data_IF_863377122873
#
_entry.id   IF_863377122873
#
_cell.length_a   1.000
_cell.length_b   1.000
_cell.length_c   1.000
_cell.angle_alpha   90.00
_cell.angle_beta   90.00
_cell.angle_gamma   90.00
#
_symmetry.space_group_name_H-M   'P 1'
#
loop_
_entity.id
_entity.type
_entity.pdbx_description
1 polymer ?
2 polymer ?
3 polymer ?
4 water ?
#
# COMPACT_ATOMS: atom_id res chain seq x y z
N UNK A 4 12.56 -5.21 9.59
CA UNK A 4 12.44 -3.81 10.03
C UNK A 4 11.00 -3.50 10.46
N UNK A 5 10.21 -3.11 9.48
CA UNK A 5 8.79 -2.80 9.58
C UNK A 5 8.32 -3.11 10.98
N UNK A 6 8.34 -4.40 11.35
CA UNK A 6 7.95 -4.73 12.76
C UNK A 6 8.94 -5.65 13.46
N UNK A 7 8.89 -6.97 13.44
CA UNK A 7 9.78 -7.93 14.12
C UNK A 7 9.85 -9.37 13.55
N UNK A 8 8.68 -9.92 13.21
CA UNK A 8 8.56 -11.25 12.54
C UNK A 8 8.09 -10.80 11.10
N UNK A 9 8.19 -9.47 11.03
CA UNK A 9 7.83 -8.66 9.88
C UNK A 9 8.25 -9.26 8.55
N UNK A 10 7.36 -9.15 7.58
CA UNK A 10 7.48 -9.54 6.20
C UNK A 10 7.68 -10.99 5.81
N UNK A 11 7.44 -11.91 6.74
CA UNK A 11 7.53 -13.38 6.52
C UNK A 11 6.10 -13.97 6.58
N UNK A 12 5.54 -14.37 5.45
CA UNK A 12 4.16 -14.87 5.34
C UNK A 12 3.98 -16.29 5.86
N UNK A 13 2.94 -16.43 6.68
CA UNK A 13 2.66 -17.77 7.30
C UNK A 13 2.32 -18.76 6.21
N UNK A 14 1.83 -18.36 5.04
CA UNK A 14 1.47 -19.32 3.98
C UNK A 14 2.54 -19.40 2.90
N UNK A 15 3.61 -18.62 3.09
CA UNK A 15 4.64 -18.77 1.99
C UNK A 15 5.99 -18.97 2.69
N UNK A 16 6.64 -17.85 3.06
CA UNK A 16 7.94 -17.79 3.71
C UNK A 16 8.05 -18.77 4.87
N UNK A 17 7.05 -18.75 5.71
CA UNK A 17 6.96 -19.70 6.83
C UNK A 17 7.02 -21.17 6.45
N UNK A 18 6.50 -21.60 5.33
CA UNK A 18 6.48 -22.98 4.88
C UNK A 18 7.44 -23.21 3.73
N UNK A 19 8.19 -22.18 3.34
CA UNK A 19 9.12 -22.37 2.19
C UNK A 19 8.40 -22.57 0.87
N UNK A 20 7.18 -21.98 0.74
CA UNK A 20 6.41 -22.05 -0.53
C UNK A 20 6.50 -20.67 -1.24
N UNK A 21 6.70 -20.64 -2.50
CA UNK A 21 6.75 -19.38 -3.28
C UNK A 21 5.39 -18.98 -3.85
N UNK A 22 5.15 -17.67 -4.06
CA UNK A 22 3.87 -17.26 -4.70
C UNK A 22 4.15 -17.30 -6.22
N UNK A 23 3.03 -17.30 -6.96
CA UNK A 23 3.11 -17.52 -8.39
C UNK A 23 3.88 -16.47 -9.14
N UNK A 24 4.09 -15.28 -8.61
CA UNK A 24 4.92 -14.34 -9.45
C UNK A 24 6.08 -13.69 -8.69
N UNK A 25 6.43 -14.21 -7.50
CA UNK A 25 7.55 -13.52 -6.82
C UNK A 25 8.86 -13.70 -7.56
N UNK A 26 9.05 -14.77 -8.31
CA UNK A 26 10.29 -14.97 -9.10
C UNK A 26 10.48 -13.80 -10.10
N UNK A 27 9.40 -13.16 -10.56
CA UNK A 27 9.51 -12.02 -11.50
C UNK A 27 10.21 -10.82 -10.85
N UNK A 28 9.94 -10.56 -9.59
CA UNK A 28 10.58 -9.49 -8.83
C UNK A 28 12.10 -9.80 -8.64
N UNK A 29 12.42 -10.95 -8.13
CA UNK A 29 13.80 -11.37 -7.81
C UNK A 29 14.71 -11.41 -9.05
N UNK A 30 14.23 -11.87 -10.18
CA UNK A 30 15.00 -11.89 -11.40
C UNK A 30 15.28 -10.47 -11.91
N UNK A 31 14.54 -9.49 -11.39
CA UNK A 31 14.75 -8.08 -11.82
C UNK A 31 15.85 -7.41 -10.97
N UNK A 32 16.09 -7.88 -9.80
CA UNK A 32 17.09 -7.35 -8.83
C UNK A 32 18.36 -8.12 -9.22
N UNK A 33 18.18 -8.40 -10.50
CA UNK A 33 19.12 -9.19 -11.35
C UNK A 33 19.46 -10.50 -10.65
N UNK A 34 18.37 -11.25 -10.54
CA UNK A 34 18.26 -12.58 -9.93
C UNK A 34 18.61 -12.41 -8.46
N UNK A 35 17.64 -12.58 -7.58
CA UNK A 35 17.76 -12.46 -6.14
C UNK A 35 18.94 -13.13 -5.42
N UNK A 36 18.64 -13.53 -4.19
CA UNK A 36 19.44 -14.14 -3.16
C UNK A 36 20.58 -15.03 -3.65
N UNK B 1 -6.70 -1.80 -9.33
CA UNK B 1 -5.69 -2.32 -10.26
C UNK B 1 -6.20 -2.58 -11.68
N UNK B 2 -5.46 -2.07 -12.63
CA UNK B 2 -5.59 -2.16 -14.06
C UNK B 2 -4.52 -3.10 -14.63
N UNK B 3 -5.05 -4.15 -15.26
CA UNK B 3 -4.31 -5.22 -15.89
C UNK B 3 -3.53 -6.06 -14.89
N UNK B 4 -4.12 -6.33 -13.74
CA UNK B 4 -3.46 -7.10 -12.69
C UNK B 4 -4.04 -8.54 -12.67
N UNK B 5 -3.96 -9.24 -11.55
CA UNK B 5 -4.48 -10.59 -11.38
C UNK B 5 -5.04 -10.74 -9.97
N UNK B 6 -5.85 -11.80 -9.80
CA UNK B 6 -6.38 -12.02 -8.41
C UNK B 6 -5.20 -12.57 -7.57
N UNK B 7 -5.18 -12.05 -6.37
CA UNK B 7 -4.18 -12.44 -5.40
C UNK B 7 -4.51 -13.88 -4.98
N UNK B 8 -3.48 -14.60 -4.54
CA UNK B 8 -3.60 -15.90 -3.92
C UNK B 8 -4.09 -15.57 -2.48
N UNK B 9 -4.48 -16.58 -1.76
CA UNK B 9 -4.89 -16.48 -0.34
C UNK B 9 -3.59 -16.39 0.48
N UNK B 10 -3.52 -15.44 1.36
CA UNK B 10 -2.40 -15.09 2.27
C UNK B 10 -1.19 -14.50 1.54
N UNK B 11 -1.42 -13.97 0.35
CA UNK B 11 -0.40 -13.39 -0.49
C UNK B 11 0.09 -12.01 0.07
N UNK B 12 -0.85 -11.28 0.59
CA UNK B 12 -0.50 -9.87 1.12
C UNK B 12 -1.18 -9.65 2.41
N UNK B 13 -0.64 -10.28 3.47
CA UNK B 13 -1.24 -10.32 4.79
C UNK B 13 -1.32 -9.06 5.63
N UNK B 14 -0.66 -8.04 5.12
CA UNK B 14 -0.57 -6.68 5.70
C UNK B 14 -1.64 -5.79 5.02
N UNK B 15 -2.27 -6.32 3.99
CA UNK B 15 -3.30 -5.53 3.22
C UNK B 15 -4.47 -5.22 4.12
N UNK B 16 -4.83 -3.97 4.10
CA UNK B 16 -5.93 -3.45 4.94
C UNK B 16 -6.98 -2.68 4.13
N UNK B 17 -8.26 -2.81 4.44
CA UNK B 17 -9.30 -2.01 3.73
C UNK B 17 -9.71 -0.83 4.66
N UNK B 18 -9.74 0.35 4.06
CA UNK B 18 -10.20 1.59 4.78
C UNK B 18 -11.71 1.67 4.37
N UNK B 19 -12.56 1.41 5.34
CA UNK B 19 -14.02 1.30 5.03
C UNK B 19 -14.89 2.33 5.69
N UNK B 20 -15.77 2.93 4.85
CA UNK B 20 -16.74 3.95 5.37
C UNK B 20 -17.94 3.24 6.02
N UNK B 21 -18.24 3.78 7.19
CA UNK B 21 -19.36 3.29 8.02
C UNK B 21 -20.72 3.60 7.40
N UNK B 22 -20.91 4.77 6.82
CA UNK B 22 -22.23 5.07 6.21
C UNK B 22 -22.16 6.33 5.37
N UNK B 23 -22.37 6.20 4.08
CA UNK B 23 -22.66 4.96 3.38
C UNK B 23 -21.45 4.02 3.55
N UNK B 24 -21.72 2.81 3.92
CA UNK B 24 -20.80 1.70 4.11
C UNK B 24 -20.06 1.71 2.75
N UNK B 25 -18.74 1.96 2.79
CA UNK B 25 -18.02 1.98 1.49
C UNK B 25 -16.48 1.93 1.56
N UNK B 26 -15.88 1.47 0.45
CA UNK B 26 -14.46 1.33 0.25
C UNK B 26 -13.92 2.76 -0.05
N UNK B 27 -13.08 3.11 0.95
CA UNK B 27 -12.40 4.42 0.89
C UNK B 27 -11.07 4.34 0.12
N UNK B 28 -10.15 3.53 0.56
CA UNK B 28 -8.78 3.29 0.11
C UNK B 28 -8.22 2.02 0.79
N UNK B 29 -6.99 1.73 0.44
CA UNK B 29 -6.07 0.71 0.93
C UNK B 29 -5.27 1.36 2.08
N UNK B 30 -4.48 0.51 2.72
CA UNK B 30 -3.62 0.85 3.87
C UNK B 30 -2.78 -0.45 4.15
N UNK B 31 -1.87 -0.39 5.12
CA UNK B 31 -1.01 -1.51 5.41
C UNK B 31 -0.75 -1.58 6.92
N UNK B 32 -0.66 -2.83 7.39
CA UNK B 32 -0.48 -3.11 8.83
C UNK B 32 1.04 -3.20 9.10
N UNK B 33 1.47 -2.42 10.02
CA UNK B 33 2.95 -2.38 10.36
C UNK B 33 3.33 -2.90 11.74
N UNK B 34 2.34 -3.15 12.58
CA UNK B 34 2.51 -3.77 13.89
C UNK B 34 1.10 -4.18 14.33
N UNK B 35 0.92 -4.60 15.59
CA UNK B 35 -0.45 -4.99 15.96
C UNK B 35 -1.34 -3.81 16.29
N UNK B 36 -0.79 -2.60 16.29
CA UNK B 36 -1.65 -1.45 16.63
C UNK B 36 -1.54 -0.24 15.72
N UNK B 37 -0.71 -0.32 14.69
CA UNK B 37 -0.44 0.74 13.72
C UNK B 37 -0.71 0.35 12.27
N UNK B 38 -1.38 1.32 11.60
CA UNK B 38 -1.70 1.15 10.18
C UNK B 38 -1.13 2.35 9.46
N UNK B 39 -0.65 2.15 8.25
CA UNK B 39 -0.08 3.17 7.36
C UNK B 39 -0.94 3.33 6.07
N UNK B 40 -1.19 4.56 5.73
CA UNK B 40 -2.00 4.94 4.54
C UNK B 40 -1.51 6.33 4.03
N UNK B 41 -2.16 6.85 3.01
CA UNK B 41 -1.88 8.13 2.35
C UNK B 41 -2.70 9.25 3.02
N UNK B 42 -2.07 10.41 3.24
CA UNK B 42 -2.83 11.50 3.90
C UNK B 42 -4.06 11.96 3.08
N UNK B 43 -3.99 11.92 1.79
CA UNK B 43 -5.09 12.30 0.92
C UNK B 43 -6.32 11.37 1.04
N UNK B 44 -6.20 10.20 1.66
CA UNK B 44 -7.43 9.37 1.86
C UNK B 44 -8.32 10.00 2.96
N UNK B 45 -7.68 10.78 3.85
CA UNK B 45 -8.41 11.34 4.99
C UNK B 45 -8.74 12.82 4.93
N UNK B 46 -7.82 13.53 4.26
CA UNK B 46 -7.96 14.99 4.18
C UNK B 46 -7.61 15.54 2.80
N UNK B 47 -8.66 16.09 2.19
CA UNK B 47 -8.51 16.69 0.84
C UNK B 47 -9.52 17.85 0.69
N UNK B 48 -9.13 18.97 1.30
CA UNK B 48 -10.00 20.15 1.34
C UNK B 48 -10.54 20.63 0.02
N UNK B 49 -9.81 20.55 -1.07
CA UNK B 49 -10.38 21.05 -2.34
C UNK B 49 -11.67 20.29 -2.66
N UNK B 50 -11.80 19.07 -2.18
CA UNK B 50 -12.99 18.23 -2.42
C UNK B 50 -13.79 18.13 -1.11
N UNK B 51 -13.61 19.04 -0.22
CA UNK B 51 -14.34 18.94 1.04
C UNK B 51 -14.11 17.60 1.75
N UNK B 52 -13.09 16.83 1.42
CA UNK B 52 -12.86 15.54 2.10
C UNK B 52 -12.10 15.74 3.41
N UNK B 53 -12.74 15.21 4.47
CA UNK B 53 -12.09 15.32 5.79
C UNK B 53 -12.66 14.42 6.84
N UNK B 54 -12.20 13.16 6.90
CA UNK B 54 -12.65 12.13 7.84
C UNK B 54 -11.96 12.13 9.19
N UNK B 55 -12.76 11.81 10.21
CA UNK B 55 -12.28 11.72 11.61
C UNK B 55 -12.26 10.23 12.01
N UNK B 56 -11.86 9.94 13.20
CA UNK B 56 -11.79 8.54 13.72
C UNK B 56 -13.11 7.79 13.58
N UNK B 57 -14.16 8.45 13.97
CA UNK B 57 -15.54 7.96 13.96
C UNK B 57 -16.14 7.57 12.64
N UNK B 58 -15.67 8.26 11.61
CA UNK B 58 -16.27 8.00 10.30
C UNK B 58 -15.77 6.68 9.77
N UNK B 59 -14.77 6.18 10.47
CA UNK B 59 -14.10 5.00 9.94
C UNK B 59 -13.97 3.70 10.67
N UNK B 60 -13.83 2.78 9.77
CA UNK B 60 -13.59 1.36 10.04
C UNK B 60 -12.47 0.82 9.13
N UNK B 61 -11.59 0.07 9.77
CA UNK B 61 -10.48 -0.71 9.34
C UNK B 61 -10.85 -2.24 9.39
N UNK B 62 -10.73 -2.93 8.29
CA UNK B 62 -10.98 -4.31 8.00
C UNK B 62 -9.68 -5.03 7.52
N UNK B 63 -9.26 -5.98 8.34
CA UNK B 63 -8.03 -6.75 8.15
C UNK B 63 -8.19 -8.25 7.96
N UNK B 64 -7.44 -8.81 7.00
CA UNK B 64 -7.46 -10.24 6.71
C UNK B 64 -8.35 -10.66 5.53
N UNK B 65 -8.80 -9.64 4.81
CA UNK B 65 -9.68 -9.77 3.68
C UNK B 65 -9.09 -10.29 2.38
N UNK B 66 -10.01 -10.94 1.64
CA UNK B 66 -9.73 -11.45 0.29
C UNK B 66 -10.84 -10.93 -0.65
N UNK B 67 -12.07 -11.11 -0.17
CA UNK B 67 -13.23 -10.65 -1.01
C UNK B 67 -13.45 -9.18 -0.65
N UNK B 68 -13.79 -8.41 -1.67
CA UNK B 68 -14.03 -6.95 -1.59
C UNK B 68 -15.27 -6.56 -0.78
N UNK B 69 -16.34 -7.22 -1.16
CA UNK B 69 -17.75 -7.14 -0.76
C UNK B 69 -18.33 -8.02 0.32
N UNK B 70 -17.84 -9.22 0.55
CA UNK B 70 -18.37 -10.09 1.61
C UNK B 70 -17.76 -10.01 2.97
N UNK B 71 -18.68 -10.16 3.97
CA UNK B 71 -18.28 -10.20 5.39
C UNK B 71 -17.51 -11.52 5.50
N UNK B 72 -16.21 -11.56 5.75
CA UNK B 72 -15.46 -12.87 5.74
C UNK B 72 -15.44 -13.52 7.12
N UNK B 73 -16.63 -14.11 7.31
CA UNK B 73 -17.16 -14.79 8.46
C UNK B 73 -16.09 -15.31 9.39
N UNK B 74 -15.07 -16.10 9.23
CA UNK B 74 -14.19 -16.20 10.48
C UNK B 74 -12.70 -15.90 10.18
N UNK B 75 -12.46 -15.12 9.12
CA UNK B 75 -11.18 -14.73 8.58
C UNK B 75 -10.77 -13.29 8.98
N UNK B 76 -11.58 -12.36 8.50
CA UNK B 76 -11.41 -10.93 8.72
C UNK B 76 -11.67 -10.48 10.13
N UNK B 77 -10.99 -9.38 10.50
CA UNK B 77 -11.05 -8.68 11.79
C UNK B 77 -11.34 -7.22 11.50
N UNK B 78 -12.26 -6.63 12.22
CA UNK B 78 -12.66 -5.24 12.06
C UNK B 78 -12.06 -4.42 13.21
N UNK B 79 -11.41 -3.31 12.95
CA UNK B 79 -10.90 -2.53 14.09
C UNK B 79 -11.47 -1.09 14.01
N UNK B 80 -11.46 -0.52 15.20
CA UNK B 80 -11.92 0.89 15.38
C UNK B 80 -10.66 1.71 15.61
N UNK B 81 -10.68 2.96 15.21
CA UNK B 81 -9.52 3.85 15.33
C UNK B 81 -9.46 4.65 16.59
N UNK B 82 -8.32 4.70 17.24
CA UNK B 82 -8.09 5.46 18.45
C UNK B 82 -7.60 6.90 18.13
N UNK B 83 -6.74 7.00 17.10
CA UNK B 83 -6.23 8.32 16.75
C UNK B 83 -5.70 8.31 15.33
N UNK B 84 -5.79 9.48 14.73
CA UNK B 84 -5.30 9.70 13.34
C UNK B 84 -4.15 10.73 13.38
N UNK B 85 -3.04 10.46 12.73
CA UNK B 85 -1.94 11.43 12.65
C UNK B 85 -1.56 11.63 11.18
N UNK B 86 -1.61 12.87 10.73
CA UNK B 86 -1.19 13.24 9.35
C UNK B 86 0.16 13.98 9.38
N UNK B 87 1.06 13.81 8.46
CA UNK B 87 2.32 14.59 8.45
C UNK B 87 1.97 16.08 8.50
N UNK B 88 2.72 16.82 9.33
CA UNK B 88 2.47 18.24 9.51
C UNK B 88 2.75 19.02 8.21
N UNK B 89 3.62 18.59 7.32
CA UNK B 89 3.91 19.31 6.09
C UNK B 89 3.38 18.67 4.80
N UNK B 90 2.32 17.84 5.03
CA UNK B 90 1.66 17.25 3.88
C UNK B 90 1.19 18.49 3.03
N UNK B 91 1.56 18.55 1.76
CA UNK B 91 1.19 19.64 0.85
C UNK B 91 -0.03 19.35 -0.02
N UNK B 92 -1.24 19.50 0.46
CA UNK B 92 -2.45 19.23 -0.33
C UNK B 92 -2.69 20.38 -1.32
N UNK B 93 -2.21 21.55 -0.92
CA UNK B 93 -2.39 22.74 -1.78
C UNK B 93 -1.68 22.56 -3.12
N UNK B 94 -0.56 21.83 -3.21
CA UNK B 94 -0.01 21.76 -4.58
C UNK B 94 0.42 20.42 -5.15
N UNK B 95 1.20 19.54 -4.58
CA UNK B 95 1.55 18.30 -5.35
C UNK B 95 1.44 17.03 -4.50
N UNK B 96 0.78 17.16 -3.34
CA UNK B 96 0.61 16.02 -2.46
C UNK B 96 1.98 15.49 -1.96
N UNK B 97 2.92 16.39 -1.83
CA UNK B 97 4.26 16.06 -1.27
C UNK B 97 3.98 15.60 0.21
N UNK B 98 4.70 14.59 0.67
CA UNK B 98 4.50 14.03 2.04
C UNK B 98 3.09 13.43 2.26
N UNK B 99 2.60 12.70 1.26
CA UNK B 99 1.22 12.10 1.35
C UNK B 99 1.30 10.84 2.30
N UNK B 100 1.25 11.06 3.61
CA UNK B 100 1.40 9.88 4.53
C UNK B 100 0.61 10.20 5.84
N UNK B 101 0.15 9.11 6.49
CA UNK B 101 -0.60 9.24 7.72
C UNK B 101 -0.56 7.91 8.46
N UNK B 102 -0.51 8.04 9.77
CA UNK B 102 -0.55 6.85 10.70
C UNK B 102 -1.95 6.76 11.36
N UNK B 103 -2.27 5.52 11.64
CA UNK B 103 -3.54 5.14 12.33
C UNK B 103 -3.25 4.19 13.51
N UNK B 104 -3.68 4.61 14.67
CA UNK B 104 -3.51 3.91 15.95
C UNK B 104 -4.91 3.32 16.27
N UNK B 105 -4.86 2.00 16.29
CA UNK B 105 -6.07 1.20 16.58
C UNK B 105 -6.35 1.21 18.09
N UNK B 106 -7.62 1.06 18.42
CA UNK B 106 -8.09 1.02 19.80
C UNK B 106 -7.48 -0.15 20.58
N UNK B 107 -7.35 -1.31 19.95
CA UNK B 107 -6.83 -2.55 20.55
C UNK B 107 -5.96 -3.34 19.55
N UNK B 108 -4.97 -4.00 20.12
CA UNK B 108 -4.02 -4.77 19.32
C UNK B 108 -4.73 -5.87 18.58
N UNK B 109 -4.34 -6.10 17.36
CA UNK B 109 -4.94 -7.15 16.50
C UNK B 109 -4.07 -8.40 16.58
N UNK B 110 -4.74 -9.57 16.45
CA UNK B 110 -4.00 -10.84 16.49
C UNK B 110 -3.76 -11.33 15.05
N UNK B 111 -2.52 -11.76 14.94
CA UNK B 111 -1.94 -12.28 13.68
C UNK B 111 -2.59 -13.65 13.51
N UNK B 112 -2.44 -14.17 12.33
CA UNK B 112 -3.05 -15.45 11.90
C UNK B 112 -2.44 -15.65 10.52
N UNK B 113 -2.90 -16.68 9.85
CA UNK B 113 -2.45 -17.03 8.54
C UNK B 113 -2.73 -15.86 7.57
N UNK B 114 -3.77 -15.09 7.84
CA UNK B 114 -4.19 -14.05 6.87
C UNK B 114 -3.84 -12.65 7.30
N UNK B 115 -3.33 -12.56 8.51
CA UNK B 115 -3.00 -11.24 9.11
C UNK B 115 -1.56 -11.19 9.58
N UNK B 116 -0.74 -10.32 8.93
CA UNK B 116 0.71 -10.25 9.40
C UNK B 116 1.34 -8.96 8.90
N UNK B 117 2.19 -8.28 9.67
CA UNK B 117 2.76 -6.99 9.34
C UNK B 117 3.90 -7.11 8.30
N UNK B 118 4.11 -5.97 7.63
CA UNK B 118 5.18 -5.90 6.59
C UNK B 118 6.32 -5.16 7.34
N UNK B 119 7.53 -5.30 6.87
CA UNK B 119 8.65 -4.55 7.44
C UNK B 119 8.74 -3.14 6.83
N UNK B 120 9.34 -2.24 7.55
CA UNK B 120 9.73 -0.85 7.23
C UNK B 120 11.22 -0.92 6.85
N UNK B 121 11.62 -0.27 5.77
CA UNK B 121 13.00 -0.35 5.29
C UNK B 121 13.91 0.48 6.21
N UNK B 122 15.13 0.02 6.22
CA UNK B 122 16.30 0.65 6.86
C UNK B 122 17.03 1.30 5.66
N UNK B 123 17.94 2.21 5.95
CA UNK B 123 18.74 2.94 4.97
C UNK B 123 19.45 2.02 3.99
N UNK B 124 19.99 0.93 4.51
CA UNK B 124 20.70 0.02 3.62
C UNK B 124 19.76 -0.69 2.65
N UNK B 125 18.55 -1.02 3.12
CA UNK B 125 17.57 -1.76 2.26
C UNK B 125 17.14 -0.85 1.11
N UNK B 126 16.76 0.36 1.48
CA UNK B 126 16.34 1.42 0.55
C UNK B 126 17.36 1.59 -0.55
N UNK B 127 18.60 1.68 -0.02
CA UNK B 127 19.81 1.88 -0.83
C UNK B 127 19.94 0.81 -1.86
N UNK B 128 19.99 -0.47 -1.58
CA UNK B 128 20.09 -1.45 -2.68
C UNK B 128 18.79 -1.75 -3.43
N UNK B 129 17.58 -1.51 -2.97
CA UNK B 129 16.48 -1.97 -3.83
C UNK B 129 15.81 -0.90 -4.68
N UNK B 130 15.87 0.30 -4.16
CA UNK B 130 15.19 1.44 -4.85
C UNK B 130 15.97 1.87 -6.09
N UNK B 131 15.96 1.03 -7.13
CA UNK B 131 16.66 1.24 -8.35
C UNK B 131 15.79 1.01 -9.61
N UNK B 132 16.03 1.96 -10.53
CA UNK B 132 15.30 2.04 -11.81
C UNK B 132 15.39 0.65 -12.42
N UNK B 133 14.32 0.12 -12.93
CA UNK B 133 14.44 -1.26 -13.46
C UNK B 133 13.99 -2.34 -12.45
N UNK B 134 14.27 -2.16 -11.16
CA UNK B 134 13.84 -3.17 -10.15
C UNK B 134 12.30 -3.11 -10.01
N UNK B 135 11.69 -4.25 -9.92
CA UNK B 135 10.21 -4.33 -9.77
C UNK B 135 9.77 -4.50 -8.30
N UNK B 136 8.67 -3.85 -8.02
CA UNK B 136 7.95 -3.88 -6.77
C UNK B 136 6.51 -4.38 -7.11
N UNK B 137 5.66 -4.54 -6.10
CA UNK B 137 4.30 -5.07 -6.17
C UNK B 137 3.23 -4.19 -5.55
N UNK B 138 2.12 -4.01 -6.27
CA UNK B 138 1.02 -3.18 -5.71
C UNK B 138 -0.26 -4.01 -5.56
N UNK B 139 -1.01 -3.81 -4.51
CA UNK B 139 -2.29 -4.55 -4.34
C UNK B 139 -3.46 -3.66 -4.00
N UNK B 140 -4.68 -4.06 -4.33
CA UNK B 140 -5.83 -3.22 -3.94
C UNK B 140 -7.13 -3.74 -4.56
N UNK B 141 -8.23 -3.19 -4.05
CA UNK B 141 -9.58 -3.49 -4.54
C UNK B 141 -10.14 -2.33 -5.40
N UNK B 142 -9.26 -1.50 -5.96
CA UNK B 142 -9.65 -0.35 -6.78
C UNK B 142 -10.12 -0.70 -8.21
N UNK B 143 -10.39 0.37 -8.94
CA UNK B 143 -10.90 0.24 -10.32
C UNK B 143 -9.98 -0.64 -11.15
N UNK B 144 -10.64 -1.37 -12.04
CA UNK B 144 -9.96 -2.28 -12.98
C UNK B 144 -9.73 -1.55 -14.30
N UNK B 145 -10.49 -0.46 -14.40
CA UNK B 145 -10.57 0.45 -15.55
C UNK B 145 -10.64 1.95 -15.24
N UNK B 146 -9.91 2.72 -16.07
CA UNK B 146 -9.87 4.18 -15.89
C UNK B 146 -11.28 4.77 -15.95
N UNK B 147 -12.02 4.26 -16.93
CA UNK B 147 -13.41 4.70 -17.07
C UNK B 147 -14.08 3.75 -18.06
N UNK B 155 -14.99 -3.25 -13.89
CA UNK B 155 -15.36 -2.13 -13.00
C UNK B 155 -14.64 -2.33 -11.65
N UNK B 156 -15.34 -2.99 -10.79
CA UNK B 156 -14.86 -3.34 -9.44
C UNK B 156 -14.55 -4.83 -9.56
N UNK B 157 -13.45 -5.21 -8.92
CA UNK B 157 -12.98 -6.61 -9.04
C UNK B 157 -13.81 -7.31 -7.95
N UNK B 158 -13.83 -8.60 -7.82
CA UNK B 158 -14.52 -9.37 -6.80
C UNK B 158 -13.60 -9.71 -5.63
N UNK B 159 -12.39 -10.06 -6.03
CA UNK B 159 -11.27 -10.40 -5.11
C UNK B 159 -10.09 -9.40 -5.29
N UNK B 160 -9.21 -9.36 -4.32
CA UNK B 160 -8.01 -8.55 -4.19
C UNK B 160 -7.13 -8.78 -5.43
N UNK B 161 -6.69 -7.66 -6.02
CA UNK B 161 -5.86 -7.74 -7.26
C UNK B 161 -4.39 -7.42 -6.96
N UNK B 162 -3.54 -7.95 -7.82
CA UNK B 162 -2.12 -7.75 -7.71
C UNK B 162 -1.44 -7.38 -9.05
N UNK B 163 -0.43 -6.52 -9.01
CA UNK B 163 0.37 -6.18 -10.22
C UNK B 163 1.84 -5.89 -9.82
N UNK B 164 2.75 -6.31 -10.65
CA UNK B 164 4.20 -6.15 -10.50
C UNK B 164 4.65 -5.06 -11.50
N UNK B 165 5.27 -4.02 -11.05
CA UNK B 165 5.78 -2.90 -11.85
C UNK B 165 7.21 -2.45 -11.54
N UNK B 166 7.88 -1.96 -12.60
CA UNK B 166 9.29 -1.52 -12.46
C UNK B 166 9.49 -0.09 -11.94
N UNK B 167 10.49 0.19 -11.17
CA UNK B 167 10.81 1.58 -10.78
C UNK B 167 11.42 2.21 -12.07
N UNK B 168 11.02 3.42 -12.36
CA UNK B 168 11.43 4.27 -13.50
C UNK B 168 12.39 5.39 -13.00
N UNK B 169 13.32 5.73 -13.86
CA UNK B 169 14.34 6.79 -13.69
C UNK B 169 13.68 8.15 -13.46
N UNK B 170 14.16 8.94 -12.54
CA UNK B 170 13.71 10.28 -12.13
C UNK B 170 13.40 11.27 -13.29
N UNK B 171 14.35 11.45 -14.20
CA UNK B 171 14.19 12.32 -15.38
C UNK B 171 12.89 12.00 -16.12
N UNK B 172 12.86 10.71 -16.46
CA UNK B 172 11.64 10.14 -17.12
C UNK B 172 10.38 10.48 -16.31
N UNK B 173 10.38 10.26 -14.99
CA UNK B 173 9.22 10.62 -14.18
C UNK B 173 8.90 12.13 -14.34
N UNK B 174 9.93 12.93 -14.18
CA UNK B 174 9.87 14.40 -14.22
C UNK B 174 9.30 14.89 -15.56
N UNK B 175 9.69 14.28 -16.65
CA UNK B 175 9.34 14.53 -18.01
C UNK B 175 7.95 14.16 -18.48
N UNK B 176 7.23 13.40 -17.70
CA UNK B 176 5.85 12.97 -18.03
C UNK B 176 4.71 13.83 -17.51
N UNK B 177 4.95 14.81 -16.67
CA UNK B 177 3.86 15.59 -16.09
C UNK B 177 4.24 17.07 -15.96
N UNK B 178 3.30 17.92 -15.66
CA UNK B 178 3.60 19.36 -15.47
C UNK B 178 3.68 19.58 -13.99
N UNK B 179 3.46 18.55 -13.18
CA UNK B 179 3.55 18.71 -11.69
C UNK B 179 5.00 18.68 -11.19
N UNK B 180 5.27 19.49 -10.18
CA UNK B 180 6.64 19.49 -9.57
C UNK B 180 6.84 18.27 -8.66
N UNK B 181 7.70 17.34 -9.01
CA UNK B 181 8.07 16.08 -8.30
C UNK B 181 9.03 16.40 -7.14
N UNK B 182 8.93 15.72 -6.01
CA UNK B 182 9.83 16.01 -4.86
C UNK B 182 10.65 14.76 -4.58
N UNK B 183 11.62 14.94 -3.71
CA UNK B 183 12.52 13.86 -3.30
C UNK B 183 11.66 12.88 -2.45
N UNK B 184 10.52 13.32 -1.95
CA UNK B 184 9.63 12.48 -1.18
C UNK B 184 8.76 11.58 -2.11
N UNK B 185 8.93 11.53 -3.39
CA UNK B 185 8.22 10.80 -4.41
C UNK B 185 9.14 9.96 -5.30
N UNK B 186 8.52 8.96 -5.90
CA UNK B 186 9.13 8.00 -6.84
C UNK B 186 7.96 7.57 -7.78
N UNK B 187 8.37 7.34 -9.04
CA UNK B 187 7.30 6.92 -10.03
C UNK B 187 7.61 5.52 -10.52
N UNK B 188 6.53 4.83 -10.87
CA UNK B 188 6.62 3.40 -11.31
C UNK B 188 5.59 3.07 -12.41
N UNK B 189 6.02 2.23 -13.33
CA UNK B 189 5.29 1.81 -14.51
C UNK B 189 6.23 1.38 -15.63
N UNK B 190 5.55 0.72 -16.56
CA UNK B 190 6.06 0.21 -17.83
C UNK B 190 6.01 1.45 -18.78
N UNK B 191 6.92 1.46 -19.70
CA UNK B 191 7.08 2.42 -20.77
C UNK B 191 6.24 1.88 -21.95
N UNK B 192 5.88 2.77 -22.86
CA UNK B 192 5.09 2.45 -24.05
C UNK B 192 5.94 1.53 -24.92
N UNK B 193 7.23 1.68 -24.91
CA UNK B 193 8.12 0.82 -25.73
C UNK B 193 8.06 -0.62 -25.24
N UNK B 194 8.15 -0.75 -23.92
CA UNK B 194 8.19 -2.01 -23.20
C UNK B 194 6.95 -2.85 -23.43
N UNK B 195 5.95 -2.18 -23.98
CA UNK B 195 4.67 -2.86 -24.25
C UNK B 195 4.65 -4.09 -23.32
N UNK B 196 4.06 -3.97 -22.19
CA UNK B 196 3.71 -4.73 -20.98
C UNK B 196 3.06 -3.60 -20.15
N UNK B 197 2.00 -3.78 -19.40
CA UNK B 197 1.42 -2.64 -18.63
C UNK B 197 0.77 -2.97 -17.29
N UNK B 198 0.04 -2.02 -16.72
CA UNK B 198 -0.68 -2.10 -15.48
C UNK B 198 -0.35 -0.90 -14.61
N UNK B 199 -1.28 -0.62 -13.73
CA UNK B 199 -1.23 0.54 -12.82
C UNK B 199 -2.23 0.36 -11.69
N UNK B 200 -2.14 1.28 -10.74
CA UNK B 200 -3.07 1.36 -9.60
C UNK B 200 -4.25 2.19 -10.20
N UNK B 201 -5.39 2.15 -9.53
CA UNK B 201 -6.53 2.91 -10.07
C UNK B 201 -7.37 3.30 -8.86
N UNK B 202 -8.39 4.05 -9.19
CA UNK B 202 -9.28 4.64 -8.15
C UNK B 202 -9.74 3.66 -7.11
N UNK B 203 -9.53 3.91 -5.81
CA UNK B 203 -9.90 2.95 -4.75
C UNK B 203 -8.65 2.19 -4.28
N UNK B 204 -7.65 2.09 -5.10
CA UNK B 204 -6.34 1.50 -4.72
C UNK B 204 -5.49 2.41 -3.81
N UNK B 205 -5.64 3.70 -4.00
CA UNK B 205 -4.94 4.75 -3.21
C UNK B 205 -4.74 4.36 -1.75
N UNK B 206 -3.53 4.65 -1.31
CA UNK B 206 -3.01 4.44 0.04
C UNK B 206 -2.53 3.02 0.32
N UNK B 207 -2.67 2.06 -0.59
CA UNK B 207 -2.10 0.73 -0.21
C UNK B 207 -0.55 0.76 -0.44
N UNK B 208 0.05 -0.40 -0.16
CA UNK B 208 1.49 -0.58 -0.27
C UNK B 208 2.16 -0.85 -1.61
N UNK B 209 3.36 -0.36 -1.83
CA UNK B 209 4.26 -0.75 -2.98
C UNK B 209 5.33 -1.54 -2.17
N UNK B 210 5.35 -2.86 -2.28
CA UNK B 210 6.29 -3.70 -1.51
C UNK B 210 7.39 -4.30 -2.37
N UNK B 211 8.52 -4.58 -1.76
CA UNK B 211 9.63 -5.29 -2.42
C UNK B 211 10.06 -6.50 -1.52
N UNK B 212 10.53 -7.58 -2.16
CA UNK B 212 11.07 -8.73 -1.39
C UNK B 212 12.60 -8.70 -1.41
N UNK B 213 13.22 -8.52 -0.27
CA UNK B 213 14.69 -8.46 -0.21
C UNK B 213 15.35 -9.82 -0.48
N UNK B 214 16.33 -9.76 -1.43
CA UNK B 214 17.10 -10.95 -1.82
C UNK B 214 18.12 -11.37 -0.72
N UNK B 215 18.51 -10.54 0.21
CA UNK B 215 19.44 -10.74 1.30
C UNK B 215 18.81 -11.48 2.47
N UNK B 216 17.65 -11.05 2.97
CA UNK B 216 17.00 -11.75 4.06
C UNK B 216 15.64 -12.40 3.75
N UNK B 217 15.15 -12.38 2.55
CA UNK B 217 13.94 -12.95 1.95
C UNK B 217 12.65 -12.54 2.61
N UNK B 218 12.71 -11.29 3.10
CA UNK B 218 11.75 -10.48 3.77
C UNK B 218 11.07 -9.43 2.89
N UNK B 219 9.79 -9.23 3.20
CA UNK B 219 8.97 -8.23 2.48
C UNK B 219 9.04 -6.83 3.15
N UNK B 220 9.33 -5.90 2.30
CA UNK B 220 9.50 -4.48 2.65
C UNK B 220 8.55 -3.56 1.87
N UNK B 221 8.01 -2.61 2.61
CA UNK B 221 7.09 -1.59 2.07
C UNK B 221 7.91 -0.32 1.71
N UNK B 222 8.12 -0.08 0.46
CA UNK B 222 8.87 1.09 -0.02
C UNK B 222 8.02 2.30 -0.39
N UNK B 223 6.79 2.06 -0.88
CA UNK B 223 5.92 3.17 -1.34
C UNK B 223 4.52 3.09 -0.79
N UNK B 224 3.80 4.20 -0.92
CA UNK B 224 2.38 4.32 -0.59
C UNK B 224 1.73 4.80 -1.91
N UNK B 225 0.73 4.16 -2.46
CA UNK B 225 0.03 4.56 -3.69
C UNK B 225 -0.47 5.99 -3.40
N UNK B 226 0.11 6.92 -4.21
CA UNK B 226 -0.14 8.31 -4.04
C UNK B 226 -0.96 9.06 -5.08
N UNK B 227 -0.55 9.17 -6.32
CA UNK B 227 -1.33 9.89 -7.36
C UNK B 227 -0.82 9.51 -8.74
N UNK B 228 -1.59 9.68 -9.76
CA UNK B 228 -1.22 9.40 -11.16
C UNK B 228 -2.20 10.17 -12.05
N UNK B 229 -2.07 10.21 -13.37
CA UNK B 229 -3.08 10.99 -14.18
C UNK B 229 -3.76 10.01 -15.09
N UNK B 230 -4.97 9.62 -14.75
CA UNK B 230 -5.63 8.52 -15.54
C UNK B 230 -5.15 7.23 -14.80
N UNK B 231 -5.40 6.08 -15.35
CA UNK B 231 -4.98 4.76 -14.82
C UNK B 231 -4.39 4.12 -16.07
N UNK B 232 -3.33 3.46 -16.19
CA UNK B 232 -2.77 2.80 -17.36
C UNK B 232 -2.56 3.63 -18.64
N UNK B 233 -2.43 4.96 -18.53
CA UNK B 233 -2.21 5.81 -19.71
C UNK B 233 -0.77 5.63 -20.23
N UNK B 234 -0.67 5.49 -21.56
CA UNK B 234 0.70 5.38 -22.17
C UNK B 234 1.46 6.70 -21.92
N UNK B 235 2.74 6.59 -21.68
CA UNK B 235 3.63 7.73 -21.43
C UNK B 235 3.33 8.34 -20.06
N UNK B 236 2.55 7.62 -19.28
CA UNK B 236 2.28 8.22 -17.92
C UNK B 236 2.67 7.21 -16.85
N UNK B 237 2.90 7.67 -15.60
CA UNK B 237 3.32 6.84 -14.50
C UNK B 237 2.57 7.15 -13.20
N UNK B 238 2.74 6.13 -12.35
CA UNK B 238 2.19 6.16 -11.00
C UNK B 238 3.32 6.75 -10.10
N UNK B 239 2.77 7.55 -9.21
CA UNK B 239 3.60 8.21 -8.18
C UNK B 239 3.20 7.66 -6.80
N UNK B 240 4.30 7.52 -6.02
CA UNK B 240 4.19 6.95 -4.68
C UNK B 240 4.94 7.73 -3.63
N UNK B 241 4.47 7.73 -2.36
CA UNK B 241 5.16 8.37 -1.25
C UNK B 241 6.39 7.51 -0.88
N UNK B 242 7.51 8.19 -0.88
CA UNK B 242 8.84 7.55 -0.56
C UNK B 242 8.95 7.35 0.96
N UNK B 243 8.60 6.18 1.41
CA UNK B 243 8.51 5.74 2.80
C UNK B 243 9.85 5.86 3.57
N UNK B 244 10.93 5.45 2.97
CA UNK B 244 12.22 5.56 3.72
C UNK B 244 12.51 7.03 4.06
N UNK B 245 12.28 7.99 3.15
CA UNK B 245 12.47 9.39 3.43
C UNK B 245 11.49 9.80 4.51
N UNK B 246 10.39 9.20 4.86
CA UNK B 246 9.57 9.78 5.94
C UNK B 246 9.72 8.97 7.22
N UNK B 247 10.74 8.11 7.27
CA UNK B 247 10.90 7.21 8.42
C UNK B 247 11.10 7.80 9.80
N UNK B 248 11.80 8.92 9.87
CA UNK B 248 11.94 9.49 11.24
C UNK B 248 10.61 10.01 11.71
N UNK B 249 9.88 10.72 10.85
CA UNK B 249 8.55 11.18 11.27
C UNK B 249 7.76 9.98 11.82
N UNK B 250 7.76 8.86 11.13
CA UNK B 250 6.99 7.67 11.56
C UNK B 250 7.50 7.20 12.92
N UNK B 251 8.79 6.97 12.98
CA UNK B 251 9.56 6.53 14.14
C UNK B 251 9.19 7.39 15.36
N UNK B 252 9.21 8.68 15.10
CA UNK B 252 8.86 9.74 16.07
C UNK B 252 7.43 9.60 16.55
N UNK B 253 6.34 9.63 15.76
CA UNK B 253 5.01 9.45 16.30
C UNK B 253 4.79 8.15 17.09
N UNK B 254 5.43 7.07 16.75
CA UNK B 254 5.30 5.80 17.49
C UNK B 254 5.98 5.86 18.85
N UNK B 255 7.06 6.63 18.89
CA UNK B 255 7.93 6.91 20.04
C UNK B 255 7.13 7.79 21.02
N UNK B 256 6.58 8.87 20.53
CA UNK B 256 5.80 9.82 21.32
C UNK B 256 4.43 9.32 21.79
N UNK B 257 3.67 8.79 20.82
CA UNK B 257 2.31 8.34 21.14
C UNK B 257 2.00 6.87 21.18
N UNK B 258 2.91 5.92 21.27
CA UNK B 258 2.41 4.55 21.27
C UNK B 258 3.26 3.40 21.76
N UNK B 259 3.13 2.31 21.00
CA UNK B 259 3.64 0.97 20.96
C UNK B 259 3.77 0.14 22.25
N UNK C 2 -22.35 -4.79 -0.83
CA UNK C 2 -21.49 -4.98 0.32
C UNK C 2 -22.39 -5.59 1.42
N UNK C 3 -22.09 -6.82 1.77
CA UNK C 3 -22.89 -7.42 2.85
C UNK C 3 -22.63 -6.54 4.08
N UNK C 4 -23.68 -6.39 4.89
CA UNK C 4 -23.56 -5.65 6.13
C UNK C 4 -22.61 -6.45 7.05
N UNK C 5 -22.06 -5.72 8.01
CA UNK C 5 -21.21 -6.27 9.05
C UNK C 5 -22.00 -6.54 10.34
N UNK C 6 -21.98 -7.79 10.81
CA UNK C 6 -22.62 -8.22 12.05
C UNK C 6 -22.29 -7.34 13.24
N UNK C 7 -23.35 -6.88 13.86
CA UNK C 7 -23.22 -6.00 15.06
C UNK C 7 -22.21 -6.66 15.97
N UNK C 8 -21.98 -7.95 15.73
CA UNK C 8 -21.06 -8.84 16.42
C UNK C 8 -19.79 -9.10 15.58
N UNK C 9 -19.03 -8.04 15.46
CA UNK C 9 -17.78 -8.07 14.70
C UNK C 9 -17.12 -6.75 15.10
N UNK C 11 -17.22 -5.62 17.40
#
# INVERSE_FOLDING_TARGET
>A
TFGSGEADCGLRPLFEKKSLEDKTERELLESYIDGR
>B
IVEGSDAEIGMSPWQVMLFRKSPQELLCGASLISDRWVLTAAHCLLYPPWDKNFTENDLLVRIGKHSRTRYERNIEKISMLEKIYIHPRYNWRENLDRDIALMKLKKPVAFSDYIHPVCLPDRETAASLLQAGYKGRVTGWGNLKETWTANVGKGQPSVLQVVNLPIVERPVCKDSTRIRITDNMFCAGYKPDEGKRGDACEGDSGGPFVMKSPFNNRWYQMGIVSWGEGCDRDGKYGFYTHVFRLKKWIQKVIDQFGE
>C
XYEPIPEEAXE
#
